data_IF_284953686999
#
_entry.id   IF_284953686999
#
_cell.length_a   1.000
_cell.length_b   1.000
_cell.length_c   1.000
_cell.angle_alpha   90.00
_cell.angle_beta   90.00
_cell.angle_gamma   90.00
#
_symmetry.space_group_name_H-M   'P 1'
#
loop_
_entity.id
_entity.type
_entity.pdbx_description
1 polymer ?
#
# COMPACT_ATOMS: atom_id res chain seq x y z
N UNK A 1 -4.26 22.80 20.68
CA UNK A 1 -4.43 21.59 19.94
C UNK A 1 -3.28 21.89 18.70
N UNK A 2 -2.73 21.59 18.30
CA UNK A 2 -1.19 21.45 17.42
C UNK A 2 -1.80 21.28 16.39
N UNK A 3 -1.85 21.99 14.82
CA UNK A 3 -2.05 22.13 14.02
C UNK A 3 -0.95 21.82 12.92
N UNK A 4 0.13 21.52 13.62
CA UNK A 4 1.27 20.75 12.53
C UNK A 4 1.29 19.58 13.04
N UNK A 5 1.11 18.91 13.98
CA UNK A 5 0.54 17.27 14.32
C UNK A 5 -0.45 17.03 13.28
N UNK A 6 -1.43 17.68 13.12
CA UNK A 6 -2.97 17.62 12.12
C UNK A 6 -2.57 17.10 11.13
N UNK A 7 -1.69 18.18 10.43
CA UNK A 7 -1.36 17.83 9.39
C UNK A 7 0.00 17.77 8.81
N UNK A 8 0.58 17.08 9.70
CA UNK A 8 1.72 15.87 9.65
C UNK A 8 1.41 14.38 9.80
N UNK A 9 -0.82 13.87 10.56
CA UNK A 9 -0.34 12.54 10.59
C UNK A 9 -1.93 12.91 9.71
N UNK A 10 -2.07 14.10 8.31
CA UNK A 10 -2.95 13.92 7.33
C UNK A 10 -1.71 13.44 6.01
N UNK A 11 -0.84 14.10 6.31
CA UNK A 11 0.57 13.24 5.12
C UNK A 11 0.85 12.35 5.07
N UNK A 12 0.81 12.13 6.87
CA UNK A 12 1.15 10.22 6.69
C UNK A 12 0.11 8.96 6.27
N UNK A 13 -0.95 9.73 6.16
CA UNK A 13 -2.16 9.02 5.41
C UNK A 13 -1.90 8.72 3.82
N UNK A 14 -1.24 10.30 3.56
CA UNK A 14 -1.93 10.22 2.10
C UNK A 14 -0.01 9.15 1.61
N UNK A 15 0.59 8.96 2.25
CA UNK A 15 1.78 8.08 2.29
C UNK A 15 1.61 6.25 1.96
N UNK A 16 -0.42 6.25 2.42
CA UNK A 16 -0.18 4.62 2.31
C UNK A 16 -0.97 4.34 1.34
N UNK A 17 -0.20 3.41 0.48
CA UNK A 17 -1.28 3.27 -1.00
C UNK A 17 -1.46 1.01 -0.88
N UNK A 18 -1.78 0.90 -1.98
CA UNK A 18 -2.53 -0.22 -1.92
C UNK A 18 -1.80 -1.01 -2.85
N UNK A 19 -1.46 -2.45 -3.35
CA UNK A 19 -1.38 -2.91 -4.40
C UNK A 19 -1.62 -4.26 -4.12
N UNK A 20 -1.59 -4.96 -5.09
CA UNK A 20 -1.96 -6.81 -5.40
C UNK A 20 -0.43 -7.08 -5.47
N UNK A 21 0.06 -8.31 -4.68
CA UNK A 21 1.30 -9.01 -4.72
C UNK A 21 1.22 -9.73 -5.95
N UNK A 22 1.66 -9.71 -7.15
CA UNK A 22 1.78 -10.71 -7.98
C UNK A 22 3.14 -11.85 -8.16
N UNK A 23 4.34 -11.71 -7.29
CA UNK A 23 4.95 -12.21 -7.44
C UNK A 23 5.64 -12.15 -6.16
N UNK A 24 6.70 -13.52 -5.92
CA UNK A 24 7.26 -13.54 -4.81
C UNK A 24 8.86 -13.22 -5.31
N UNK A 25 9.75 -12.33 -5.02
CA UNK A 25 11.35 -12.37 -5.33
C UNK A 25 11.96 -12.73 -4.42
N UNK A 26 11.64 -13.47 -3.88
CA UNK A 26 12.47 -13.89 -2.53
C UNK A 26 13.48 -12.67 -1.24
N UNK A 27 13.63 -13.53 -0.39
CA UNK A 27 14.08 -12.59 0.84
C UNK A 27 13.08 -11.46 1.62
N UNK A 28 11.85 -12.20 1.67
CA UNK A 28 10.63 -10.72 1.83
C UNK A 28 10.39 -9.52 0.80
N UNK A 29 10.96 -9.77 0.10
CA UNK A 29 10.43 -8.75 -1.51
C UNK A 29 9.51 -9.60 -2.74
N UNK A 30 8.61 -9.03 -2.68
CA UNK A 30 7.21 -9.14 -3.58
C UNK A 30 7.24 -8.27 -4.64
N UNK A 31 6.91 -8.78 -5.84
CA UNK A 31 6.59 -7.52 -6.71
C UNK A 31 5.05 -7.56 -6.59
N UNK A 32 4.18 -6.44 -6.82
CA UNK A 32 3.00 -5.92 -6.79
C UNK A 32 2.53 -4.84 -7.84
N UNK A 33 1.22 -5.13 -8.27
CA UNK A 33 0.41 -4.01 -9.16
C UNK A 33 -0.44 -3.18 -8.30
N UNK A 34 -0.04 -2.11 -8.49
CA UNK A 34 -1.24 -1.21 -8.10
C UNK A 34 -2.56 -0.99 -9.00
N UNK A 35 -3.54 -0.43 -8.49
CA UNK A 35 -4.86 -0.10 -9.21
C UNK A 35 -4.68 0.30 -10.29
N UNK A 36 -3.80 1.39 -10.61
CA UNK A 36 -3.12 1.86 -11.84
C UNK A 36 -2.48 1.07 -12.85
N UNK A 37 -2.35 -0.44 -12.47
CA UNK A 37 -1.33 -0.96 -13.60
C UNK A 37 0.11 -0.66 -13.52
N UNK A 38 0.43 -0.08 -12.82
CA UNK A 38 1.85 -0.15 -12.15
C UNK A 38 2.61 -1.23 -11.16
N UNK A 39 3.55 -1.75 -11.91
CA UNK A 39 4.05 -2.43 -11.10
C UNK A 39 5.35 -1.38 -10.13
N UNK A 40 5.12 -1.98 -8.63
CA UNK A 40 6.16 -1.55 -7.62
C UNK A 40 6.96 -2.97 -6.68
N UNK A 41 7.72 -2.62 -6.49
CA UNK A 41 8.44 -3.40 -5.15
C UNK A 41 7.68 -3.30 -3.94
N UNK A 42 7.54 -4.26 -2.79
CA UNK A 42 7.27 -4.37 -1.96
C UNK A 42 7.73 -5.08 -0.47
N UNK A 43 7.61 -4.68 0.26
CA UNK A 43 9.30 -5.44 1.34
C UNK A 43 8.50 -5.63 2.31
N UNK A 44 9.03 -7.00 3.27
CA UNK A 44 8.20 -7.40 4.35
C UNK A 44 7.17 -8.64 4.25
N UNK A 45 6.60 -9.15 4.96
CA UNK A 45 5.02 -10.18 4.96
C UNK A 45 4.08 -9.79 4.25
N UNK A 46 4.13 -10.90 2.73
CA UNK A 46 3.17 -10.41 1.98
C UNK A 46 2.63 -12.01 1.43
N UNK A 47 1.91 -12.36 0.72
CA UNK A 47 1.27 -13.53 0.13
C UNK A 47 0.99 -13.16 -1.34
N UNK A 48 1.05 -14.03 -2.12
CA UNK A 48 1.05 -13.32 -3.35
C UNK A 48 -0.61 -13.71 -3.97
N UNK A 49 -1.41 -12.87 -4.95
CA UNK A 49 -2.41 -12.85 -4.86
C UNK A 49 -3.65 -12.21 -4.22
N UNK A 50 -2.98 -11.65 -2.71
CA UNK A 50 -3.66 -11.03 -1.84
C UNK A 50 -2.72 -9.23 -2.03
N UNK A 51 -3.83 -8.51 -1.96
CA UNK A 51 -3.92 -7.07 -1.69
C UNK A 51 -3.38 -6.92 -0.15
N UNK A 52 -2.21 -5.35 -0.35
CA UNK A 52 -1.92 -5.01 1.01
C UNK A 52 -1.39 -3.79 1.08
N UNK A 53 -1.58 -2.76 1.81
CA UNK A 53 -1.43 -1.40 2.03
C UNK A 53 0.42 -1.89 2.46
N UNK A 54 0.88 -0.35 2.00
CA UNK A 54 1.99 -0.36 2.28
C UNK A 54 2.49 1.40 2.24
N UNK A 55 4.06 1.41 2.40
CA UNK A 55 4.22 2.63 2.34
C UNK A 55 4.89 3.16 1.35
N UNK A 56 3.88 4.20 0.42
CA UNK A 56 4.79 4.10 -1.18
C UNK A 56 6.13 5.30 -1.04
N UNK A 57 6.82 5.42 -0.26
CA UNK A 57 8.10 6.32 0.01
C UNK A 57 9.60 4.97 0.19
N UNK A 58 8.64 4.20 0.72
CA UNK A 58 9.93 2.94 1.26
C UNK A 58 9.35 1.47 1.06
N UNK A 59 8.25 0.97 0.32
CA UNK A 59 7.85 0.13 -0.53
C UNK A 59 7.62 -0.89 0.85
N UNK A 60 7.22 0.17 2.03
CA UNK A 60 7.49 -1.26 3.35
C UNK A 60 5.94 -1.95 3.15
N UNK A 61 5.56 -3.22 3.49
CA UNK A 61 3.85 -3.92 3.94
C UNK A 61 3.98 -2.95 4.87
N UNK A 62 2.95 -2.97 5.32
CA UNK A 62 2.29 -2.44 6.68
C UNK A 62 1.03 -3.25 7.18
N UNK A 63 0.09 -3.54 6.38
CA UNK A 63 -1.21 -4.65 6.56
C UNK A 63 -1.49 -4.99 5.44
N UNK A 64 -2.48 -6.18 5.50
CA UNK A 64 -3.55 -6.81 4.60
C UNK A 64 -4.38 -5.34 4.35
N UNK A 65 -4.42 -5.21 2.90
CA UNK A 65 -5.65 -4.63 2.28
C UNK A 65 -6.68 -5.48 2.24
N UNK A 66 -8.03 -5.05 2.31
CA UNK A 66 -9.63 -5.71 1.87
C UNK A 66 -9.46 -5.59 0.06
N UNK A 67 -9.28 -6.81 -0.47
CA UNK A 67 -9.85 -6.79 -1.71
C UNK A 67 -11.09 -6.59 -2.45
N UNK A 68 -11.39 -4.95 -2.03
CA UNK A 68 -12.15 -4.24 -2.21
C UNK A 68 -12.18 -3.59 -4.19
N UNK A 69 -12.61 -3.83 -5.05
CA UNK A 69 -13.14 -3.08 -6.17
C UNK A 69 -13.67 -1.75 -5.46
N UNK A 70 -12.96 -0.73 -4.97
CA UNK A 70 -13.53 0.53 -4.43
C UNK A 70 -13.96 1.27 -5.11
N UNK A 71 -15.68 1.03 -5.17
CA UNK A 71 -16.34 1.60 -5.49
C UNK A 71 -16.35 2.94 -5.36
N UNK A 72 -16.71 3.95 -6.24
CA UNK A 72 -16.27 5.12 -5.93
C UNK A 72 -16.93 5.33 -4.80
N UNK A 73 -17.05 6.65 -3.97
CA UNK A 73 -17.62 7.54 -3.22
C UNK A 73 -18.15 8.37 -4.02
N UNK A 74 -19.38 8.56 -4.65
CA UNK A 74 -19.40 9.89 -5.39
C UNK A 74 -19.88 11.09 -4.16
N UNK A 75 -18.84 12.11 -4.15
CA UNK A 75 -19.50 13.02 -3.73
C UNK A 75 -19.90 13.93 -4.40
#
# INVERSE_FOLDING_TARGET
MNLYRQLTDLMKRESRAAAKITASLGGGTWEAETQSGRTVILRGRGETGKRFFYDAHTGQILAPAPDLDMTDIAV
#
